data_IF_683789770031
#
_entry.id   IF_683789770031
#
_cell.length_a   1.000
_cell.length_b   1.000
_cell.length_c   1.000
_cell.angle_alpha   90.00
_cell.angle_beta   90.00
_cell.angle_gamma   90.00
#
_symmetry.space_group_name_H-M   'P 1'
#
loop_
_entity.id
_entity.type
_entity.pdbx_description
1 polymer ?
#
# COMPACT_ATOMS: atom_id res chain seq x y z
N UNK A 1 -6.04 -14.69 -10.14
CA UNK A 1 -5.02 -14.53 -11.10
C UNK A 1 -4.85 -13.04 -11.10
N UNK A 2 -3.91 -12.58 -11.13
CA UNK A 2 -3.76 -10.97 -10.74
C UNK A 2 -3.83 -10.08 -12.53
N UNK A 3 -4.57 -8.81 -12.46
CA UNK A 3 -4.70 -8.06 -13.23
C UNK A 3 -3.58 -7.17 -13.98
N UNK A 4 -2.98 -7.13 -15.04
CA UNK A 4 -1.92 -6.10 -15.35
C UNK A 4 -2.09 -4.93 -15.29
N UNK A 5 -1.63 -4.05 -14.96
CA UNK A 5 -1.84 -2.28 -14.72
C UNK A 5 -2.58 -2.08 -15.79
N UNK A 6 -2.46 -2.06 -17.05
CA UNK A 6 -3.16 -2.00 -18.34
C UNK A 6 -4.25 -2.41 -17.97
N UNK A 7 -4.75 -3.85 -17.53
CA UNK A 7 -5.79 -4.55 -17.48
C UNK A 7 -6.93 -4.23 -16.59
N UNK A 8 -6.18 -3.67 -15.43
CA UNK A 8 -6.68 -3.02 -14.43
C UNK A 8 -7.35 -1.52 -14.71
N UNK A 9 -6.57 -0.33 -15.48
CA UNK A 9 -7.19 0.92 -15.98
C UNK A 9 -8.15 0.46 -16.76
N UNK A 10 -8.55 -0.22 -18.05
CA UNK A 10 -9.44 -0.71 -18.91
C UNK A 10 -10.51 -1.26 -17.92
N UNK A 11 -10.64 -2.29 -17.18
CA UNK A 11 -11.78 -2.34 -16.24
C UNK A 11 -12.29 -1.63 -15.72
N UNK A 12 -11.16 -0.73 -15.18
CA UNK A 12 -12.08 0.40 -14.06
C UNK A 12 -13.10 1.60 -15.08
N UNK A 13 -11.66 1.99 -16.51
CA UNK A 13 -13.09 2.84 -17.38
C UNK A 13 -14.13 2.29 -18.06
N UNK A 14 -13.89 0.98 -17.87
CA UNK A 14 -15.31 0.24 -19.10
C UNK A 14 -16.68 0.31 -17.52
N UNK A 15 -16.05 0.34 -16.41
CA UNK A 15 -17.33 0.77 -15.36
C UNK A 15 -17.58 1.48 -15.12
N UNK A 16 -17.28 2.87 -14.94
CA UNK A 16 -17.44 3.97 -14.77
C UNK A 16 -18.25 4.15 -15.52
N UNK A 17 -19.63 4.92 -14.32
CA UNK A 17 -21.05 5.16 -14.55
C UNK A 17 -21.01 6.34 -16.10
N UNK A 18 -20.18 7.29 -15.50
CA UNK A 18 -20.10 7.76 -17.00
C UNK A 18 -19.49 7.88 -18.12
N UNK A 19 -19.23 6.48 -18.19
CA UNK A 19 -18.78 6.15 -19.55
C UNK A 19 -19.40 4.98 -20.51
N UNK A 20 -19.52 5.85 -21.41
CA UNK A 20 -20.57 5.66 -23.11
C UNK A 20 -20.14 4.83 -23.83
N UNK A 21 -19.10 4.15 -23.52
CA UNK A 21 -18.74 2.74 -24.33
C UNK A 21 -18.32 3.65 -25.13
N UNK A 22 -18.11 5.00 -25.66
CA UNK A 22 -17.52 5.54 -26.73
C UNK A 22 -16.00 5.98 -26.84
N UNK A 23 -14.96 5.03 -26.22
CA UNK A 23 -13.86 4.82 -25.80
C UNK A 23 -12.96 6.67 -25.12
N UNK A 24 -14.17 7.46 -25.27
CA UNK A 24 -13.48 8.71 -24.54
C UNK A 24 -13.35 8.56 -23.10
N UNK A 25 -12.23 8.51 -22.66
CA UNK A 25 -12.17 9.20 -21.48
C UNK A 25 -11.72 10.69 -20.65
N UNK A 26 -13.37 11.09 -20.43
CA UNK A 26 -13.39 12.40 -19.77
C UNK A 26 -12.71 12.75 -18.57
N UNK A 27 -12.90 13.90 -18.01
CA UNK A 27 -12.15 14.43 -17.24
C UNK A 27 -12.76 14.08 -15.83
N UNK A 28 -13.87 13.62 -15.90
CA UNK A 28 -14.30 12.99 -14.32
C UNK A 28 -13.77 11.82 -14.05
N UNK A 29 -13.55 10.47 -15.21
CA UNK A 29 -13.19 9.02 -14.98
C UNK A 29 -12.08 9.78 -15.02
N UNK A 30 -11.38 10.47 -15.40
CA UNK A 30 -9.65 10.59 -15.09
C UNK A 30 -9.33 10.90 -13.90
N UNK A 31 -9.87 11.96 -13.19
CA UNK A 31 -10.29 12.00 -11.76
C UNK A 31 -10.09 10.99 -11.29
N UNK A 32 -11.40 10.18 -11.37
CA UNK A 32 -11.56 9.17 -10.07
C UNK A 32 -10.40 7.72 -11.09
N UNK A 33 -9.98 7.69 -11.80
CA UNK A 33 -8.99 6.90 -12.06
C UNK A 33 -7.66 7.07 -11.10
N UNK A 34 -7.64 8.49 -11.29
CA UNK A 34 -6.33 8.74 -10.76
C UNK A 34 -6.39 9.38 -8.88
N UNK A 35 -7.41 9.55 -8.41
CA UNK A 35 -8.16 9.53 -6.96
C UNK A 35 -7.62 7.93 -6.42
N UNK A 36 -8.37 7.28 -7.58
CA UNK A 36 -8.01 5.49 -6.44
C UNK A 36 -7.07 5.23 -6.41
N UNK A 37 -5.88 5.35 -7.86
CA UNK A 37 -4.39 5.10 -7.40
C UNK A 37 -3.91 5.63 -6.20
N UNK A 38 -4.01 6.72 -6.21
CA UNK A 38 -3.38 7.55 -4.83
C UNK A 38 -3.82 7.19 -3.80
N UNK A 39 -5.10 6.80 -3.28
CA UNK A 39 -5.65 6.10 -2.45
C UNK A 39 -4.87 4.79 -2.09
N UNK A 40 -4.61 4.01 -3.22
CA UNK A 40 -3.81 2.89 -3.27
C UNK A 40 -2.55 2.23 -3.47
N UNK A 41 -1.94 3.99 -3.73
CA UNK A 41 -0.49 3.89 -3.18
C UNK A 41 -0.60 4.53 -1.78
N UNK A 42 -0.48 5.51 -1.41
CA UNK A 42 -0.68 5.35 -0.09
C UNK A 42 -1.54 4.69 1.31
N UNK A 43 -2.02 3.56 0.41
CA UNK A 43 -2.53 2.01 1.36
C UNK A 43 -3.88 2.46 2.29
N UNK A 44 -4.45 3.63 1.78
CA UNK A 44 -5.30 3.76 2.22
C UNK A 44 -6.55 2.96 1.38
N UNK A 45 -6.29 2.04 0.56
CA UNK A 45 -7.31 1.00 -0.28
C UNK A 45 -6.46 0.17 -0.47
N UNK A 46 -6.66 -1.33 -0.21
CA UNK A 46 -6.18 -2.18 -1.12
C UNK A 46 -6.71 -2.73 -2.93
N UNK A 47 -5.78 -2.93 -3.37
CA UNK A 47 -6.23 -3.34 -4.88
C UNK A 47 -5.51 -4.90 -4.59
N UNK A 48 -6.43 -5.57 -4.26
CA UNK A 48 -6.07 -7.13 -4.61
C UNK A 48 -6.05 -8.29 -5.76
N UNK A 49 -6.56 -7.63 -6.76
CA UNK A 49 -6.86 -7.73 -7.97
C UNK A 49 -5.63 -7.38 -8.80
N UNK A 50 -5.27 -6.21 -8.55
CA UNK A 50 -3.85 -6.01 -8.69
C UNK A 50 -2.32 -5.56 -8.04
N UNK A 51 -2.99 -6.17 -7.04
CA UNK A 51 -1.47 -6.02 -6.06
C UNK A 51 -1.38 -7.46 -4.93
N UNK A 52 -2.79 -8.27 -5.00
CA UNK A 52 -2.70 -9.25 -4.12
C UNK A 52 -3.11 -9.06 -3.02
N UNK A 53 -2.67 -9.91 -1.90
CA UNK A 53 -2.58 -9.57 -0.79
C UNK A 53 -1.24 -10.42 -0.08
N UNK A 54 -0.39 -9.22 0.25
CA UNK A 54 1.20 -9.66 0.28
C UNK A 54 1.19 -9.89 1.55
N UNK A 55 1.61 -11.68 2.05
CA UNK A 55 1.29 -11.38 3.64
C UNK A 55 2.71 -11.22 4.53
N UNK A 56 3.10 -10.32 5.06
CA UNK A 56 4.56 -10.40 5.99
C UNK A 56 4.62 -11.41 7.03
N UNK A 57 5.75 -12.39 7.38
CA UNK A 57 6.25 -13.62 7.74
C UNK A 57 7.22 -12.59 9.21
N UNK A 58 7.65 -11.20 8.94
CA UNK A 58 7.91 -10.65 10.19
C UNK A 58 6.64 -9.80 10.90
N UNK A 59 6.93 -9.89 12.34
CA UNK A 59 6.32 -9.04 12.75
C UNK A 59 6.60 -7.95 13.41
N UNK A 60 5.66 -6.84 13.48
CA UNK A 60 6.41 -5.41 14.11
C UNK A 60 7.04 -5.67 15.74
N UNK A 61 6.39 -6.76 16.45
CA UNK A 61 6.73 -6.81 17.83
C UNK A 61 8.35 -6.92 17.57
N UNK A 62 9.12 -6.20 18.88
CA UNK A 62 10.52 -6.33 18.87
C UNK A 62 10.93 -7.79 19.62
N UNK A 63 11.31 -8.63 19.10
CA UNK A 63 11.31 -9.86 20.07
C UNK A 63 11.78 -9.13 21.38
N UNK A 64 11.87 -10.46 22.69
CA UNK A 64 12.26 -9.55 24.14
C UNK A 64 14.09 -9.81 24.27
N UNK A 65 14.86 -10.39 23.43
CA UNK A 65 16.25 -11.23 23.25
C UNK A 65 16.64 -9.20 22.85
N UNK A 66 15.97 -8.55 21.36
CA UNK A 66 16.83 -7.47 21.30
C UNK A 66 16.27 -6.10 22.23
N UNK A 67 15.15 -6.60 22.44
CA UNK A 67 14.14 -5.28 23.57
C UNK A 67 15.25 -5.16 25.36
N UNK A 68 15.77 -6.59 25.62
CA UNK A 68 17.22 -7.18 26.79
C UNK A 68 18.39 -6.23 26.27
N UNK A 69 18.70 -6.46 25.03
CA UNK A 69 20.18 -6.26 24.84
C UNK A 69 20.26 -4.84 24.60
N UNK A 70 19.44 -4.07 23.80
CA UNK A 70 18.71 -2.38 23.75
C UNK A 70 18.85 -1.94 25.42
N UNK A 71 18.31 -2.45 26.37
CA UNK A 71 18.26 -2.30 27.34
C UNK A 71 19.68 -2.30 27.85
N UNK A 72 20.18 -3.54 28.22
CA UNK A 72 21.92 -3.47 28.62
C UNK A 72 22.07 -2.62 28.08
N UNK A 73 22.53 -2.32 26.51
CA UNK A 73 23.04 -1.31 25.70
C UNK A 73 23.36 -0.16 26.61
N UNK A 74 22.23 0.66 26.63
CA UNK A 74 21.74 2.03 27.28
C UNK A 74 22.02 2.17 28.57
N UNK A 75 22.10 0.92 29.30
CA UNK A 75 22.23 0.97 30.94
C UNK A 75 23.85 0.86 30.71
N UNK A 76 24.39 0.53 30.35
CA UNK A 76 26.32 0.57 30.03
C UNK A 76 26.90 1.38 29.46
N UNK A 77 26.20 2.40 28.85
CA UNK A 77 26.83 3.93 28.24
C UNK A 77 26.52 4.71 29.40
N UNK A 78 25.29 4.73 30.11
CA UNK A 78 24.58 5.71 31.17
C UNK A 78 26.11 5.53 33.05
N UNK A 79 25.99 4.07 32.34
CA UNK A 79 26.89 3.67 33.52
C UNK A 79 28.32 4.57 33.72
N UNK A 80 28.70 4.82 32.37
CA UNK A 80 30.25 4.72 31.83
C UNK A 80 30.36 6.54 31.86
N UNK A 81 29.12 7.21 31.70
CA UNK A 81 29.24 8.35 31.56
C UNK A 81 29.25 9.46 32.85
N UNK A 82 28.57 8.40 34.05
CA UNK A 82 28.60 8.99 35.59
C UNK A 82 29.72 8.11 35.90
#
# INVERSE_FOLDING_TARGET
ELMTTARWIRDFVSKHPDYKLDSVVDEGINYDLLSKMDRITQGKEGCPELLGRPVSRTNDHIPNAVSKAEKIYSNTIVNKVT
#
